data_IF_975512939064
#
_entry.id   IF_975512939064
#
_cell.length_a   1.000
_cell.length_b   1.000
_cell.length_c   1.000
_cell.angle_alpha   90.00
_cell.angle_beta   90.00
_cell.angle_gamma   90.00
#
_symmetry.space_group_name_H-M   'P 1'
#
loop_
_entity.id
_entity.type
_entity.pdbx_description
1 polymer ?
#
# COMPACT_ATOMS: atom_id res chain seq x y z
N UNK A 1 23.04 -10.79 3.33
CA UNK A 1 21.42 -10.79 3.43
C UNK A 1 20.70 -8.91 3.39
N UNK A 2 19.65 -8.50 3.28
CA UNK A 2 19.00 -7.26 2.79
C UNK A 2 17.76 -7.41 3.35
N UNK A 3 17.22 -6.32 3.03
CA UNK A 3 15.79 -5.70 4.20
C UNK A 3 15.17 -5.12 3.10
N UNK A 4 13.59 -5.96 3.19
CA UNK A 4 12.68 -5.04 2.40
C UNK A 4 11.72 -4.06 3.35
N UNK A 5 11.33 -3.39 3.46
CA UNK A 5 10.48 -2.17 4.76
C UNK A 5 9.16 -1.83 4.04
N UNK A 6 8.57 -2.48 3.92
CA UNK A 6 7.17 -1.98 3.76
C UNK A 6 6.49 -0.65 4.39
N UNK A 7 5.82 0.07 4.01
CA UNK A 7 5.05 1.12 5.01
C UNK A 7 3.52 1.68 4.28
N UNK A 8 2.86 1.34 5.33
CA UNK A 8 1.36 1.49 4.28
C UNK A 8 1.33 3.21 4.80
N UNK A 9 1.13 3.55 3.92
CA UNK A 9 0.98 5.47 4.21
C UNK A 9 0.28 5.93 5.34
N UNK A 10 0.67 6.94 5.93
CA UNK A 10 0.25 7.44 6.86
C UNK A 10 -1.59 7.36 6.70
N UNK A 11 -2.53 7.95 7.90
CA UNK A 11 -3.59 8.27 7.46
C UNK A 11 -3.62 9.73 6.94
N UNK A 12 -4.52 9.09 5.35
CA UNK A 12 -4.72 10.01 4.83
C UNK A 12 -6.42 10.97 4.88
N UNK A 13 -6.79 11.94 4.73
CA UNK A 13 -8.18 12.55 4.99
C UNK A 13 -8.97 11.90 4.50
N UNK A 14 -9.21 10.91 3.48
CA UNK A 14 -10.56 10.14 3.53
C UNK A 14 -10.80 9.27 4.44
N UNK A 15 -9.41 8.37 4.38
CA UNK A 15 -9.15 7.39 5.71
C UNK A 15 -9.92 8.12 7.05
N UNK A 16 -9.63 9.13 7.85
CA UNK A 16 -10.69 9.50 8.79
C UNK A 16 -11.87 10.23 8.39
N UNK A 17 -12.19 10.47 6.81
CA UNK A 17 -13.89 10.86 7.03
C UNK A 17 -14.46 9.25 6.43
N UNK A 18 -14.08 8.26 6.68
CA UNK A 18 -14.18 6.39 6.28
C UNK A 18 -14.49 6.18 5.07
N UNK A 19 -14.09 7.27 4.04
CA UNK A 19 -14.42 6.73 2.59
C UNK A 19 -13.65 5.91 1.64
N UNK A 20 -14.37 5.42 0.88
CA UNK A 20 -13.67 4.55 -0.28
C UNK A 20 -12.27 5.10 -1.26
N UNK A 21 -11.07 4.90 -1.27
CA UNK A 21 -10.19 6.19 -1.56
C UNK A 21 -9.97 5.59 -3.14
N UNK A 22 -9.90 4.49 -3.32
CA UNK A 22 -9.10 3.91 -4.25
C UNK A 22 -7.96 4.81 -4.43
N UNK A 23 -8.15 5.23 -6.37
CA UNK A 23 -7.20 6.00 -6.83
C UNK A 23 -7.21 7.47 -6.95
N UNK A 24 -8.50 7.72 -6.14
CA UNK A 24 -8.58 9.65 -5.81
C UNK A 24 -7.05 10.07 -4.62
N UNK A 25 -5.95 11.07 -5.52
CA UNK A 25 -5.59 11.38 -5.24
C UNK A 25 -5.68 12.53 -3.85
N UNK A 26 -5.87 11.98 -2.63
CA UNK A 26 -6.11 12.72 -1.59
C UNK A 26 -4.69 12.76 -0.48
N UNK A 27 -4.10 13.53 0.43
CA UNK A 27 -3.11 13.83 0.82
C UNK A 27 -3.29 13.42 2.48
N UNK A 28 -2.44 13.13 3.32
CA UNK A 28 -2.13 12.66 4.63
C UNK A 28 -2.74 13.96 5.52
N UNK A 29 -3.46 13.75 6.52
CA UNK A 29 -3.52 14.40 7.81
C UNK A 29 -3.15 14.63 8.53
N UNK A 30 -2.93 15.50 9.77
CA UNK A 30 -1.90 15.60 10.95
C UNK A 30 -1.64 14.16 11.60
N UNK A 31 -2.68 13.76 11.96
CA UNK A 31 -2.12 12.09 12.13
C UNK A 31 -1.23 11.37 11.39
N UNK A 32 -2.05 11.56 10.29
CA UNK A 32 -0.79 10.67 9.00
C UNK A 32 0.53 11.18 9.36
N UNK A 33 0.77 12.45 8.88
CA UNK A 33 2.16 13.38 9.28
C UNK A 33 2.90 12.44 10.20
N UNK A 34 2.29 12.52 11.46
CA UNK A 34 2.94 12.14 12.43
C UNK A 34 3.07 10.00 12.98
N UNK A 35 2.44 9.85 12.22
CA UNK A 35 2.60 8.10 12.12
C UNK A 35 3.76 8.27 11.01
N UNK A 36 3.87 9.37 9.97
CA UNK A 36 5.11 9.01 9.46
C UNK A 36 6.30 9.50 9.87
N UNK A 37 6.55 10.18 10.64
CA UNK A 37 7.61 10.60 11.54
C UNK A 37 8.24 9.66 12.52
N UNK A 38 6.88 8.91 12.94
CA UNK A 38 7.31 7.91 14.04
C UNK A 38 8.01 6.46 13.11
N UNK A 39 7.30 6.47 12.03
CA UNK A 39 7.94 5.07 11.31
C UNK A 39 9.61 5.61 10.86
N UNK A 40 9.77 6.95 10.46
CA UNK A 40 11.36 7.54 10.12
C UNK A 40 11.85 7.27 11.39
N UNK A 41 11.21 7.29 12.82
CA UNK A 41 12.19 7.44 13.69
C UNK A 41 12.25 5.44 14.43
N UNK A 42 11.80 4.67 14.16
CA UNK A 42 11.30 3.36 14.24
C UNK A 42 12.80 3.08 13.16
N UNK A 43 12.80 2.99 11.88
CA UNK A 43 13.28 2.40 10.91
C UNK A 43 14.96 3.18 11.11
N UNK A 44 14.97 4.74 11.69
CA UNK A 44 16.04 4.83 11.93
C UNK A 44 17.03 3.96 13.21
N UNK A 45 15.98 3.78 13.97
CA UNK A 45 16.59 3.04 15.43
C UNK A 45 17.15 1.38 14.78
N UNK A 46 16.66 0.86 13.81
CA UNK A 46 16.91 -0.63 13.06
C UNK A 46 18.49 -0.29 12.38
N UNK A 47 19.12 0.86 12.34
CA UNK A 47 20.48 1.63 11.76
C UNK A 47 20.69 0.73 10.49
N UNK A 48 19.70 0.57 9.28
CA UNK A 48 19.56 -0.26 8.09
C UNK A 48 20.17 0.82 7.04
N UNK A 49 21.20 0.90 6.14
CA UNK A 49 21.33 1.87 5.45
C UNK A 49 19.97 1.22 3.70
N UNK A 50 19.55 2.84 3.38
CA UNK A 50 18.23 1.92 2.65
C UNK A 50 18.82 2.69 1.29
N UNK A 51 19.16 1.97 0.27
CA UNK A 51 19.80 1.52 -0.79
C UNK A 51 18.87 2.22 -1.61
N UNK A 52 17.50 2.03 -1.97
CA UNK A 52 16.93 2.14 -3.15
C UNK A 52 14.54 2.49 -1.99
N UNK A 53 14.48 3.31 -2.86
CA UNK A 53 12.97 4.00 -2.41
C UNK A 53 12.24 4.04 -3.51
N UNK A 54 11.08 3.18 -2.90
CA UNK A 54 9.78 3.69 -4.00
C UNK A 54 8.78 3.66 -3.03
N UNK A 55 7.73 4.53 -4.26
CA UNK A 55 6.73 4.75 -3.81
C UNK A 55 5.58 4.53 -5.21
N UNK A 56 3.87 4.32 -4.71
CA UNK A 56 3.11 4.77 -5.39
C UNK A 56 3.36 5.98 -5.84
N UNK A 57 2.57 6.09 -7.01
CA UNK A 57 2.06 8.04 -7.70
C UNK A 57 1.44 8.93 -6.55
N UNK A 58 0.69 7.62 -5.81
CA UNK A 58 -0.68 8.63 -4.91
C UNK A 58 0.12 9.86 -3.90
N UNK A 59 -0.29 10.82 -3.35
CA UNK A 59 -0.05 12.00 -2.55
C UNK A 59 0.52 11.37 -1.22
N UNK A 60 -0.22 10.62 -0.51
CA UNK A 60 -0.06 10.21 0.83
C UNK A 60 0.64 9.25 0.60
N UNK A 61 1.06 8.70 -0.21
CA UNK A 61 2.66 7.27 -0.43
C UNK A 61 3.68 8.15 -0.03
N UNK A 62 3.79 9.13 -0.87
CA UNK A 62 4.66 9.83 -1.91
C UNK A 62 5.17 10.95 0.09
N UNK A 63 4.04 11.73 0.48
CA UNK A 63 4.41 12.33 1.46
C UNK A 63 4.57 11.76 2.68
N UNK A 64 4.30 10.32 2.79
CA UNK A 64 4.61 9.45 4.25
C UNK A 64 6.30 9.15 3.64
N UNK A 65 6.60 8.84 2.66
CA UNK A 65 7.91 8.37 2.34
C UNK A 65 8.74 9.83 2.58
N UNK A 66 8.70 11.09 1.90
CA UNK A 66 8.91 11.81 2.11
C UNK A 66 9.31 12.19 3.94
N UNK A 67 8.25 12.18 4.28
CA UNK A 67 8.54 12.74 5.86
C UNK A 67 9.92 11.82 6.63
N UNK A 68 9.54 10.16 6.38
CA UNK A 68 9.93 9.18 6.51
C UNK A 68 11.84 9.16 5.94
N UNK A 69 12.21 9.88 4.62
CA UNK A 69 13.34 10.27 4.17
C UNK A 69 14.05 11.88 5.70
N UNK A 70 13.29 12.44 5.47
CA UNK A 70 13.74 13.56 6.31
C UNK A 70 14.13 13.33 7.95
N UNK A 71 13.38 12.30 8.41
CA UNK A 71 13.59 11.44 9.85
C UNK A 71 15.20 10.58 9.36
N UNK A 72 15.08 10.01 8.68
CA UNK A 72 16.57 9.35 8.17
C UNK A 72 18.06 9.99 8.04
N UNK A 73 17.50 11.40 7.29
CA UNK A 73 18.53 11.87 6.85
C UNK A 73 19.22 11.84 5.41
N UNK A 74 18.20 11.11 4.60
CA UNK A 74 18.85 10.48 3.87
C UNK A 74 17.67 11.16 2.34
N UNK A 75 17.90 11.90 1.36
CA UNK A 75 17.51 12.48 0.23
C UNK A 75 17.48 11.91 -1.30
N UNK A 76 18.00 10.22 -1.16
CA UNK A 76 17.83 9.44 -2.46
C UNK A 76 16.39 9.71 -2.86
N UNK A 77 16.70 9.68 -4.38
CA UNK A 77 16.01 9.24 -5.47
C UNK A 77 14.58 8.70 -5.05
N UNK A 78 13.54 8.67 -5.04
CA UNK A 78 12.45 7.94 -4.90
C UNK A 78 11.73 7.53 -6.89
N UNK A 79 11.69 6.32 -6.77
CA UNK A 79 11.14 5.57 -7.97
C UNK A 79 9.78 5.67 -7.75
N UNK A 80 8.67 6.28 -8.56
CA UNK A 80 7.73 6.01 -8.54
C UNK A 80 6.80 5.54 -9.50
N UNK A 81 6.20 3.95 -8.92
CA UNK A 81 5.29 3.21 -9.86
C UNK A 81 3.99 3.02 -9.40
N UNK A 82 3.47 3.47 -10.10
CA UNK A 82 1.75 3.36 -10.63
C UNK A 82 1.57 1.82 -10.11
N UNK A 83 1.88 0.34 -10.13
CA UNK A 83 1.85 -0.58 -9.99
C UNK A 83 1.31 -0.51 -8.20
N UNK A 84 2.36 0.29 -8.16
CA UNK A 84 1.86 0.22 -6.27
C UNK A 84 0.78 1.09 -5.69
N UNK A 85 0.03 1.39 -6.67
CA UNK A 85 -1.11 2.31 -6.35
C UNK A 85 -2.31 1.56 -5.56
N UNK A 86 -2.92 2.18 -4.88
CA UNK A 86 -4.40 1.64 -4.10
C UNK A 86 -4.72 0.88 -4.80
N UNK A 87 -5.72 0.16 -4.48
CA UNK A 87 -6.98 -0.95 -5.09
C UNK A 87 -8.03 -0.09 -5.67
N UNK A 88 -8.41 -0.33 -7.23
CA UNK A 88 -9.45 0.91 -7.35
C UNK A 88 -10.88 0.33 -7.21
N UNK A 89 -12.12 1.03 -5.96
CA UNK A 89 -12.96 0.67 -5.85
C UNK A 89 -14.14 1.00 -6.61
N UNK A 90 -13.95 1.51 -8.04
CA UNK A 90 -14.93 1.31 -9.03
C UNK A 90 -15.80 2.28 -8.37
N UNK A 91 -17.32 1.63 -8.38
CA UNK A 91 -18.51 2.91 -7.97
C UNK A 91 -18.32 3.42 -6.41
N UNK A 92 -17.81 2.68 -5.53
CA UNK A 92 -17.67 3.20 -4.53
C UNK A 92 -16.64 4.23 -4.20
N UNK A 93 -16.04 4.62 -4.88
CA UNK A 93 -15.03 5.52 -4.96
C UNK A 93 -15.39 6.65 -4.19
N UNK A 94 -14.93 7.37 -3.06
CA UNK A 94 -15.70 8.31 -2.72
C UNK A 94 -17.15 8.19 -1.70
N UNK A 95 -17.79 7.23 -1.63
CA UNK A 95 -18.65 7.03 -1.13
C UNK A 95 -18.39 6.89 0.10
N UNK A 96 -18.94 7.11 1.55
CA UNK A 96 -18.73 6.73 2.94
C UNK A 96 -18.87 5.35 3.31
N UNK A 97 -18.33 4.36 3.91
CA UNK A 97 -18.21 3.24 4.24
C UNK A 97 -19.48 2.35 5.31
N UNK A 98 -19.72 3.54 6.15
CA UNK A 98 -20.93 3.36 7.05
C UNK A 98 -22.20 3.57 6.49
N UNK A 99 -22.57 4.44 5.60
CA UNK A 99 -23.40 4.52 4.59
C UNK A 99 -23.65 3.53 3.78
N UNK A 100 -22.12 2.86 3.38
CA UNK A 100 -22.78 1.86 2.59
C UNK A 100 -22.71 0.73 2.70
N UNK A 101 -22.53 0.62 4.50
CA UNK A 101 -22.96 -0.92 5.17
C UNK A 101 -24.50 -0.88 5.48
N UNK A 102 -25.00 0.74 5.75
CA UNK A 102 -26.34 0.49 5.75
C UNK A 102 -27.26 0.67 4.59
N UNK A 103 -26.55 0.85 3.14
CA UNK A 103 -27.57 0.49 2.31
C UNK A 103 -27.29 -1.04 1.77
N UNK A 104 -26.34 -1.70 1.46
CA UNK A 104 -25.46 -2.58 0.98
C UNK A 104 -25.97 -4.24 1.59
N UNK A 105 -25.95 -3.69 3.10
CA UNK A 105 -25.28 -4.74 4.05
C UNK A 105 -23.78 -5.04 4.49
N UNK A 106 -23.49 -4.97 5.62
CA UNK A 106 -22.48 -5.27 6.16
C UNK A 106 -21.43 -5.90 5.52
N UNK A 107 -22.00 -7.32 5.90
CA UNK A 107 -21.23 -8.54 4.55
C UNK A 107 -21.09 -7.81 3.45
N UNK A 108 -21.70 -7.07 2.85
CA UNK A 108 -20.82 -7.00 1.02
C UNK A 108 -20.19 -6.37 0.97
N UNK A 109 -20.34 -4.70 2.00
CA UNK A 109 -19.22 -4.23 1.98
C UNK A 109 -18.09 -4.36 2.27
N UNK A 110 -18.37 -5.67 3.69
CA UNK A 110 -16.56 -6.60 3.81
C UNK A 110 -16.23 -7.42 2.52
N UNK A 111 -17.32 -8.45 1.92
CA UNK A 111 -16.82 -8.61 0.86
C UNK A 111 -15.97 -7.67 -0.40
N UNK A 112 -16.41 -6.83 -0.82
CA UNK A 112 -15.70 -5.55 -1.50
C UNK A 112 -14.52 -5.21 -1.03
N UNK A 113 -14.56 -5.15 0.32
CA UNK A 113 -13.22 -4.43 0.92
C UNK A 113 -12.27 -5.75 1.01
N UNK A 114 -12.69 -7.34 1.56
CA UNK A 114 -11.72 -8.19 1.78
C UNK A 114 -11.05 -9.40 1.19
N UNK A 115 -12.13 -9.68 0.41
CA UNK A 115 -12.40 -10.71 -0.99
C UNK A 115 -11.84 -10.67 -2.50
N UNK A 116 -10.81 -12.00 -2.54
CA UNK A 116 -9.81 -12.27 -3.32
C UNK A 116 -9.89 -11.56 -4.98
N UNK A 117 -11.44 -11.87 -5.22
CA UNK A 117 -11.85 -11.85 -6.77
C UNK A 117 -12.83 -10.75 -6.71
N UNK A 118 -13.86 -10.30 -5.89
CA UNK A 118 -14.44 -9.71 -6.04
C UNK A 118 -14.29 -8.02 -6.48
N UNK A 119 -15.08 -7.80 -7.28
CA UNK A 119 -14.71 -6.45 -8.02
C UNK A 119 -16.55 -5.51 -7.57
N UNK A 120 -16.15 -4.52 -6.98
CA UNK A 120 -17.74 -3.10 -6.85
C UNK A 120 -17.79 -3.02 -8.46
N UNK A 121 -18.88 -2.45 -9.02
CA UNK A 121 -19.08 -2.17 -10.27
C UNK A 121 -18.18 -0.86 -10.81
N UNK A 122 -17.94 -1.15 -12.06
CA UNK A 122 -16.64 -0.02 -12.57
C UNK A 122 -17.57 1.29 -12.34
N UNK A 123 -16.25 2.51 -11.84
CA UNK A 123 -16.80 3.56 -11.78
C UNK A 123 -17.12 4.37 -13.88
N UNK A 124 -17.81 5.18 -13.56
CA UNK A 124 -18.29 6.09 -14.67
C UNK A 124 -16.94 6.81 -15.18
N UNK A 125 -16.60 6.84 -16.73
CA UNK A 125 -15.19 7.38 -17.12
C UNK A 125 -15.08 9.02 -17.03
N UNK A 126 -16.51 9.73 -17.05
CA UNK A 126 -16.65 11.09 -16.77
C UNK A 126 -17.05 11.41 -15.53
N UNK A 127 -16.39 10.77 -14.57
CA UNK A 127 -16.57 10.78 -12.99
C UNK A 127 -15.47 11.56 -12.89
N UNK A 128 -15.19 12.88 -12.18
CA UNK A 128 -14.00 13.16 -11.46
C UNK A 128 -13.08 12.50 -10.45
N UNK A 129 -13.93 11.28 -9.80
CA UNK A 129 -12.99 10.44 -9.19
C UNK A 129 -12.09 9.43 -10.28
N UNK A 130 -12.48 9.51 -11.46
CA UNK A 130 -12.36 8.50 -12.31
C UNK A 130 -10.28 9.01 -12.84
N UNK A 131 -9.50 8.13 -12.31
CA UNK A 131 -7.90 7.94 -12.61
C UNK A 131 -7.69 9.02 -14.07
N UNK A 132 -8.45 8.88 -15.07
CA UNK A 132 -8.30 9.09 -16.81
C UNK A 132 -8.24 10.70 -16.51
N UNK A 133 -9.41 10.89 -15.11
CA UNK A 133 -9.42 12.73 -15.20
C UNK A 133 -8.54 13.63 -14.02
N UNK A 134 -7.98 12.40 -13.93
CA UNK A 134 -6.79 12.99 -12.39
C UNK A 134 -5.34 13.22 -13.28
N UNK A 135 -5.02 14.30 -12.97
CA UNK A 135 -3.72 14.47 -13.61
C UNK A 135 -2.12 13.92 -13.09
N UNK A 136 -2.41 13.66 -11.73
CA UNK A 136 -1.46 12.34 -11.30
C UNK A 136 -1.10 11.50 -12.28
N UNK A 137 -2.27 10.48 -12.81
CA UNK A 137 -2.05 9.26 -13.47
C UNK A 137 -1.61 9.66 -14.99
N UNK A 138 -1.72 11.25 -15.78
CA UNK A 138 -1.51 11.45 -16.96
C UNK A 138 -0.38 10.46 -17.83
N UNK A 139 0.50 9.95 -17.17
CA UNK A 139 1.86 9.27 -17.45
C UNK A 139 1.83 7.52 -18.04
N UNK A 140 0.32 7.73 -17.20
CA UNK A 140 0.32 5.96 -17.41
C UNK A 140 -0.55 5.63 -18.59
N UNK A 141 -0.64 4.50 -19.41
CA UNK A 141 -1.23 4.19 -20.65
C UNK A 141 -2.25 4.04 -20.17
N UNK A 142 -3.41 4.84 -21.26
CA UNK A 142 -5.04 4.08 -21.12
C UNK A 142 -5.51 3.07 -20.59
N UNK A 143 -4.96 2.14 -21.24
CA UNK A 143 -5.34 0.30 -20.85
C UNK A 143 -4.65 0.10 -20.11
N UNK A 144 -3.91 0.36 -19.24
CA UNK A 144 -3.20 0.37 -17.75
C UNK A 144 -3.89 0.75 -16.57
N UNK A 145 -5.24 1.96 -16.98
CA UNK A 145 -6.42 2.78 -15.65
C UNK A 145 -7.41 1.42 -15.36
N UNK A 146 -7.39 0.96 -14.76
CA UNK A 146 -8.66 0.17 -14.01
C UNK A 146 -9.98 1.64 -13.78
N UNK A 147 -11.24 0.64 -14.24
CA UNK A 147 -12.16 1.72 -14.00
C UNK A 147 -12.74 1.16 -12.72
N UNK A 148 -12.41 -0.63 -12.18
CA UNK A 148 -12.56 -1.25 -11.17
C UNK A 148 -11.54 -2.58 -10.60
N UNK A 149 -10.97 -2.68 -9.40
CA UNK A 149 -9.96 -4.05 -9.19
C UNK A 149 -10.67 -4.85 -7.91
N UNK A 150 -10.61 -6.18 -8.42
CA UNK A 150 -10.52 -6.83 -7.14
C UNK A 150 -9.00 -6.57 -6.80
N UNK A 151 -8.69 -7.54 -5.27
CA UNK A 151 -7.56 -7.73 -4.66
C UNK A 151 -6.43 -8.67 -5.83
N UNK A 152 -7.30 -9.58 -6.38
CA UNK A 152 -6.64 -10.37 -7.34
C UNK A 152 -5.76 -9.63 -8.88
N UNK A 153 -6.81 -8.42 -9.12
CA UNK A 153 -6.09 -7.83 -10.15
C UNK A 153 -4.99 -6.99 -9.40
N UNK A 154 -5.48 -6.49 -8.25
CA UNK A 154 -4.42 -5.75 -7.34
C UNK A 154 -3.01 -6.46 -7.71
N UNK A 155 -3.27 -7.57 -6.91
CA UNK A 155 -2.24 -8.97 -6.95
C UNK A 155 -1.04 -8.83 -8.23
N UNK A 156 -1.49 -8.81 -9.36
CA UNK A 156 -0.90 -9.25 -11.05
C UNK A 156 -0.47 -8.20 -11.16
N UNK A 157 -0.70 -7.12 -10.92
CA UNK A 157 0.11 -5.93 -11.21
C UNK A 157 0.96 -5.72 -10.56
N UNK A 158 1.47 -5.85 -8.97
CA UNK A 158 2.30 -5.31 -7.94
C UNK A 158 2.88 -6.64 -8.08
N UNK A 159 2.60 -7.75 -8.39
CA UNK A 159 3.74 -8.93 -8.37
C UNK A 159 4.46 -8.94 -9.45
N UNK A 160 3.70 -8.38 -10.68
CA UNK A 160 4.53 -7.84 -11.90
C UNK A 160 5.74 -7.17 -11.74
N UNK A 161 5.82 -5.70 -10.68
CA UNK A 161 6.26 -5.14 -10.65
C UNK A 161 7.55 -5.61 -9.78
N UNK A 162 6.81 -6.45 -8.93
CA UNK A 162 7.47 -6.75 -7.31
C UNK A 162 8.77 -8.19 -8.25
N UNK A 163 8.26 -8.33 -8.83
CA UNK A 163 9.70 -9.50 -9.91
C UNK A 163 10.17 -8.80 -10.89
N UNK A 164 10.04 -7.93 -11.86
CA UNK A 164 10.40 -6.84 -12.95
C UNK A 164 11.30 -6.36 -11.88
N UNK A 165 11.70 -5.66 -10.63
CA UNK A 165 12.06 -4.67 -10.41
C UNK A 165 12.77 -4.80 -8.72
N UNK A 166 11.79 -5.24 -7.98
CA UNK A 166 12.14 -5.30 -6.56
C UNK A 166 13.22 -6.81 -6.41
N UNK A 167 12.33 -7.79 -6.72
CA UNK A 167 12.90 -9.30 -6.54
C UNK A 167 14.59 -9.53 -7.29
N UNK A 168 15.05 -8.14 -8.14
CA UNK A 168 16.23 -8.52 -8.59
C UNK A 168 17.21 -7.76 -7.86
N UNK A 169 17.01 -6.29 -7.26
CA UNK A 169 17.18 -5.68 -6.18
C UNK A 169 17.76 -6.22 -4.76
N UNK A 170 16.76 -6.92 -4.54
CA UNK A 170 16.57 -7.29 -3.04
C UNK A 170 17.83 -8.29 -2.30
N UNK A 171 18.54 -8.89 -3.84
CA UNK A 171 19.60 -9.78 -3.10
C UNK A 171 20.60 -8.96 -2.66
N UNK A 172 20.87 -7.86 -3.06
CA UNK A 172 22.22 -6.92 -1.94
C UNK A 172 21.85 -5.94 -2.17
N UNK A 173 20.44 -5.18 -1.95
CA UNK A 173 20.04 -3.52 -1.52
C UNK A 173 19.12 -3.75 -0.55
N UNK A 174 19.26 -2.72 0.47
CA UNK A 174 17.81 -2.33 1.08
C UNK A 174 16.87 -1.44 0.75
N UNK A 175 15.90 -2.16 0.63
CA UNK A 175 14.43 -0.91 0.05
C UNK A 175 13.58 -0.58 0.77
N UNK A 176 13.39 0.82 0.99
CA UNK A 176 11.81 1.03 1.54
C UNK A 176 10.58 1.37 0.72
N UNK A 177 9.70 0.83 0.59
CA UNK A 177 8.32 1.37 -0.36
C UNK A 177 7.40 1.71 0.65
N UNK A 178 6.93 2.95 0.23
CA UNK A 178 5.73 3.48 0.92
C UNK A 178 4.49 3.38 -0.15
N UNK A 179 3.39 2.36 0.46
CA UNK A 179 2.45 2.51 -0.38
C UNK A 179 1.00 2.32 0.17
N UNK A 180 0.45 1.18 0.06
CA UNK A 180 -1.43 1.58 0.15
C UNK A 180 -1.39 -0.46 1.14
N UNK A 181 -2.44 -0.01 1.73
CA UNK A 181 -3.37 -1.39 2.32
C UNK A 181 -3.11 -2.61 1.17
N UNK A 182 -3.74 -2.55 0.12
CA UNK A 182 -4.53 -3.59 -0.79
C UNK A 182 -2.98 -4.26 -1.53
N UNK A 183 -2.22 -2.75 -1.56
CA UNK A 183 -0.65 -3.21 -2.87
C UNK A 183 0.28 -3.77 -1.80
N UNK A 184 0.06 -3.39 -0.64
CA UNK A 184 1.08 -4.06 0.21
C UNK A 184 0.44 -5.68 0.67
N UNK A 185 -1.00 -5.76 0.89
CA UNK A 185 -1.76 -7.29 1.28
C UNK A 185 -1.43 -7.72 -0.41
N UNK A 186 -1.25 -7.27 -1.38
CA UNK A 186 -0.63 -8.45 -2.27
C UNK A 186 0.91 -8.79 -2.14
N UNK A 187 1.82 -8.04 -1.62
CA UNK A 187 2.92 -8.44 -1.70
C UNK A 187 3.18 -9.25 -0.61
N UNK A 188 2.35 -9.36 0.51
CA UNK A 188 2.57 -10.23 1.24
C UNK A 188 1.75 -11.53 1.39
N UNK A 189 0.77 -11.62 0.48
CA UNK A 189 0.32 -12.91 -0.01
C UNK A 189 1.21 -13.39 -0.82
N UNK A 190 2.05 -12.84 -1.75
CA UNK A 190 2.96 -13.38 -2.18
C UNK A 190 4.32 -14.05 -1.20
N UNK A 191 4.62 -13.05 -0.77
CA UNK A 191 6.05 -13.30 0.22
C UNK A 191 5.96 -14.56 1.18
N UNK A 192 4.59 -14.14 1.49
CA UNK A 192 4.23 -15.30 2.55
C UNK A 192 3.57 -16.57 2.47
N UNK A 193 3.21 -16.43 1.36
CA UNK A 193 2.26 -17.88 0.43
C UNK A 193 0.68 -17.97 0.93
N UNK A 194 0.68 -17.00 0.99
CA UNK A 194 -0.95 -16.67 1.54
C UNK A 194 -2.03 -17.66 0.89
N UNK A 195 -2.96 -18.30 1.71
CA UNK A 195 -4.14 -18.57 0.96
C UNK A 195 -5.37 -17.29 0.72
N UNK A 196 -6.66 -17.99 0.51
CA UNK A 196 -7.32 -16.60 0.00
C UNK A 196 -8.12 -16.29 0.94
N UNK A 197 -8.16 -17.01 2.09
CA UNK A 197 -9.01 -16.70 3.51
C UNK A 197 -8.08 -16.13 4.35
N UNK A 198 -6.68 -16.45 4.43
CA UNK A 198 -5.63 -16.10 5.17
C UNK A 198 -5.46 -14.32 4.57
N UNK A 199 -5.42 -14.12 3.37
CA UNK A 199 -5.51 -12.85 2.98
C UNK A 199 -6.34 -11.91 3.28
N UNK A 200 -7.88 -11.93 3.35
CA UNK A 200 -8.77 -11.92 3.94
C UNK A 200 -8.87 -11.43 5.51
N UNK A 201 -8.19 -11.79 6.04
CA UNK A 201 -7.91 -11.27 7.75
C UNK A 201 -6.70 -10.18 7.67
N UNK A 202 -5.60 -10.31 6.74
CA UNK A 202 -4.74 -9.48 6.77
C UNK A 202 -4.60 -7.92 6.67
N UNK A 203 -4.37 -7.38 7.99
CA UNK A 203 -4.75 -6.13 8.02
C UNK A 203 -3.17 -5.19 8.17
N UNK A 204 -2.92 -4.37 7.49
CA UNK A 204 -1.91 -3.52 7.21
C UNK A 204 -2.21 -2.20 8.15
N UNK A 205 -1.50 -1.70 9.04
CA UNK A 205 -1.75 -0.68 9.48
C UNK A 205 -1.13 0.57 8.92
N UNK A 206 -1.72 1.59 9.34
CA UNK A 206 -1.18 3.15 8.59
C UNK A 206 0.13 3.10 9.43
N UNK A 207 1.29 3.72 8.28
CA UNK A 207 2.16 4.63 9.15
C UNK A 207 3.29 3.57 10.39
N UNK A 208 2.80 2.37 9.72
CA UNK A 208 3.95 1.01 10.76
C UNK A 208 4.76 0.20 9.98
N UNK A 209 5.92 0.34 10.04
CA UNK A 209 6.71 -0.26 9.40
C UNK A 209 6.81 -1.72 9.55
N UNK A 210 6.23 -2.55 8.13
CA UNK A 210 6.87 -4.00 8.20
C UNK A 210 8.01 -4.50 7.59
N UNK A 211 9.09 -4.65 8.61
CA UNK A 211 10.64 -4.82 8.13
C UNK A 211 10.46 -6.60 7.78
N UNK A 212 11.18 -6.85 6.52
CA UNK A 212 11.01 -8.46 6.09
C UNK A 212 12.80 -8.36 5.98
N UNK A 213 13.18 -9.45 6.66
CA UNK A 213 14.93 -10.14 6.60
C UNK A 213 14.88 -10.77 5.27
N UNK A 214 15.77 -11.14 3.96
CA UNK A 214 16.37 -11.89 3.26
C UNK A 214 17.42 -12.46 3.37
N UNK A 215 17.52 -13.77 2.78
CA UNK A 215 19.21 -14.53 2.68
C UNK A 215 19.68 -14.04 1.40
N UNK A 216 21.06 -14.56 1.46
CA UNK A 216 21.41 -14.51 -0.22
C UNK A 216 21.03 -15.11 -1.28
N UNK A 217 20.08 -15.89 -1.26
CA UNK A 217 19.29 -16.86 -1.68
C UNK A 217 17.33 -16.30 -2.05
N UNK A 218 17.52 -14.75 -1.44
CA UNK A 218 16.17 -14.06 -1.74
C UNK A 218 14.70 -14.87 -0.92
N UNK A 219 15.16 -15.50 -0.04
CA UNK A 219 14.16 -16.29 0.81
C UNK A 219 14.12 -15.40 1.82
N UNK A 220 12.77 -15.12 2.63
CA UNK A 220 12.32 -14.47 3.45
C UNK A 220 12.61 -15.29 4.55
N UNK A 221 13.69 -15.19 5.36
CA UNK A 221 13.98 -15.31 6.84
C UNK A 221 13.25 -14.87 8.54
N UNK A 222 12.42 -13.58 8.31
CA UNK A 222 11.78 -13.34 9.36
C UNK A 222 10.99 -11.85 9.12
N UNK A 223 9.64 -11.88 9.47
CA UNK A 223 9.15 -10.14 9.41
C UNK A 223 8.51 -9.84 10.66
N UNK A 224 8.44 -8.54 11.10
CA UNK A 224 7.88 -8.06 12.03
C UNK A 224 7.63 -6.65 11.83
N UNK A 225 6.53 -6.38 12.10
CA UNK A 225 6.05 -5.26 12.62
C UNK A 225 7.35 -4.18 13.34
N UNK A 226 7.69 -2.82 13.22
CA UNK A 226 8.30 -2.06 13.86
C UNK A 226 7.93 -1.46 15.31
N UNK A 227 6.43 -1.23 15.06
CA UNK A 227 5.66 -0.64 16.31
C UNK A 227 4.75 -1.79 16.60
N UNK A 228 5.05 -2.85 17.44
CA UNK A 228 4.82 -3.84 18.04
C UNK A 228 3.42 -3.62 18.76
N UNK A 229 3.73 -2.61 19.52
CA UNK A 229 2.39 -2.16 20.53
C UNK A 229 1.07 -2.21 19.60
N UNK A 230 1.48 -1.63 18.40
CA UNK A 230 0.59 -1.52 17.06
C UNK A 230 -0.37 -2.60 16.51
N UNK A 231 0.71 -3.57 16.78
CA UNK A 231 0.53 -4.66 15.62
C UNK A 231 0.36 -5.87 16.55
N UNK A 232 0.42 -5.91 17.90
CA UNK A 232 0.30 -6.88 18.76
C UNK A 232 -1.36 -8.12 18.64
N UNK A 233 -1.98 -7.61 17.86
CA UNK A 233 -3.57 -8.48 17.31
C UNK A 233 -3.39 -8.25 15.79
N UNK A 234 -2.06 -8.01 15.34
CA UNK A 234 -2.14 -8.47 14.04
C UNK A 234 -1.37 -10.16 13.57
N UNK A 235 -1.73 -10.37 12.41
CA UNK A 235 -0.94 -11.73 11.49
C UNK A 235 0.47 -11.31 11.62
N UNK A 236 1.08 -11.99 12.01
CA UNK A 236 2.87 -11.33 11.23
C UNK A 236 3.44 -12.72 11.06
N UNK A 237 3.80 -12.83 9.94
CA UNK A 237 3.88 -14.48 9.26
C UNK A 237 5.77 -14.58 9.18
#
# INVERSE_FOLDING_TARGET
>A
MSYLILVRHGQSVWNLENRFTGWVDVDLNENGRTQAKKAGELIKQKQINIDLYYSSFQLRAKNTLKIIQEKLDDFKDVQSAWQLNERHYGSLTGLNKDEMKQKLGEDKVHQFRRSWDLRPDPLDKSSSYHPLNINTYKSIPADKIPDTESLKDTYERVIKFYNEEIEVNIKNKNILISAHGNSIRALCKYLFNLDNQEISKLEIPTGNPLLMKFNDKNKLLNSEYLDSERAKDLLVY
#
